data_IF_880750322628
#
_entry.id   IF_880750322628
#
_cell.length_a   1.000
_cell.length_b   1.000
_cell.length_c   1.000
_cell.angle_alpha   90.00
_cell.angle_beta   90.00
_cell.angle_gamma   90.00
#
_symmetry.space_group_name_H-M   'P 1'
#
loop_
_entity.id
_entity.type
_entity.pdbx_description
1 polymer ?
#
# COMPACT_ATOMS: atom_id res chain seq x y z
N UNK A 1 -15.22 -14.46 12.37
CA UNK A 1 -13.62 -13.80 12.13
C UNK A 1 -13.83 -12.36 11.51
N UNK A 2 -13.45 -11.31 11.96
CA UNK A 2 -13.64 -10.26 11.24
C UNK A 2 -13.43 -9.51 9.82
N UNK A 3 -14.06 -9.16 9.01
CA UNK A 3 -14.11 -9.17 7.84
C UNK A 3 -13.91 -7.39 7.41
N UNK A 4 -12.74 -7.06 6.37
CA UNK A 4 -13.72 -6.03 5.30
C UNK A 4 -13.88 -5.80 4.10
N UNK A 5 -15.03 -5.57 3.83
CA UNK A 5 -15.95 -5.22 2.37
C UNK A 5 -15.48 -4.17 1.46
N UNK A 6 -14.94 -5.00 0.42
CA UNK A 6 -14.70 -3.92 -0.88
C UNK A 6 -15.54 -4.26 -1.56
N UNK A 7 -15.77 -2.98 -2.81
CA UNK A 7 -16.84 -3.27 -3.75
C UNK A 7 -17.27 -4.78 -4.57
N UNK A 8 -16.09 -5.38 -4.91
CA UNK A 8 -16.52 -6.22 -5.22
C UNK A 8 -15.55 -7.82 -4.37
N UNK A 9 -15.30 -7.43 -3.08
CA UNK A 9 -14.61 -8.37 -2.49
C UNK A 9 -14.68 -8.47 -1.07
N UNK A 10 -15.03 -9.64 -0.23
CA UNK A 10 -15.24 -9.55 1.11
C UNK A 10 -13.99 -10.31 1.51
N UNK A 11 -13.15 -9.65 2.52
CA UNK A 11 -11.87 -10.21 2.71
C UNK A 11 -11.99 -10.89 4.53
N UNK A 12 -11.60 -11.81 4.63
CA UNK A 12 -11.49 -12.51 5.88
C UNK A 12 -10.30 -11.44 6.47
N UNK A 13 -10.47 -11.14 7.64
CA UNK A 13 -9.09 -10.40 8.85
C UNK A 13 -8.63 -11.16 9.56
N UNK A 14 -7.67 -11.34 10.35
CA UNK A 14 -7.21 -12.05 10.91
C UNK A 14 -6.86 -11.33 12.38
N UNK A 15 -6.97 -9.79 12.21
CA UNK A 15 -6.76 -8.45 12.99
C UNK A 15 -7.81 -7.42 12.60
N UNK A 16 -7.78 -6.40 12.97
CA UNK A 16 -9.05 -5.24 13.62
C UNK A 16 -9.58 -4.75 11.86
N UNK A 17 -10.61 -4.63 11.48
CA UNK A 17 -11.44 -4.48 10.46
C UNK A 17 -10.66 -3.03 10.14
N UNK A 18 -10.99 -2.20 11.01
CA UNK A 18 -11.17 -0.68 11.06
C UNK A 18 -9.64 0.01 10.61
N UNK A 19 -8.55 -0.74 11.02
CA UNK A 19 -7.38 -0.67 10.97
C UNK A 19 -7.15 -1.24 8.96
N UNK A 20 -7.29 -2.32 9.08
CA UNK A 20 -7.15 -2.68 7.50
C UNK A 20 -7.73 -2.02 6.60
N UNK A 21 -8.42 -1.63 7.21
CA UNK A 21 -9.74 -0.59 6.02
C UNK A 21 -9.00 1.10 6.14
N UNK A 22 -8.43 1.64 7.19
CA UNK A 22 -7.44 2.62 7.31
C UNK A 22 -6.50 2.63 6.37
N UNK A 23 -5.78 1.77 6.79
CA UNK A 23 -4.25 1.43 5.71
C UNK A 23 -5.01 1.43 4.28
N UNK A 24 -5.52 0.61 3.51
CA UNK A 24 -6.19 0.60 2.45
C UNK A 24 -6.57 2.15 1.81
N UNK A 25 -7.37 2.64 2.54
CA UNK A 25 -8.18 3.95 1.96
C UNK A 25 -6.87 4.82 1.67
N UNK A 26 -6.09 4.88 2.91
CA UNK A 26 -4.65 5.58 2.83
C UNK A 26 -3.78 5.57 1.74
N UNK A 27 -3.56 4.19 1.23
CA UNK A 27 -2.52 3.92 -0.10
C UNK A 27 -3.03 4.72 -1.09
N UNK A 28 -4.65 4.28 -1.18
CA UNK A 28 -5.52 4.49 -2.43
C UNK A 28 -5.49 6.27 -2.25
N UNK A 29 -5.50 6.47 -1.29
CA UNK A 29 -5.66 8.28 -1.15
C UNK A 29 -4.23 8.76 -2.22
N UNK A 30 -3.06 7.77 -1.49
CA UNK A 30 -1.45 8.20 -1.73
C UNK A 30 -1.53 7.92 -3.50
N UNK A 31 -1.69 7.35 -3.90
CA UNK A 31 -2.01 6.75 -5.23
C UNK A 31 -2.63 7.53 -6.40
N UNK A 32 -3.71 8.41 -5.59
CA UNK A 32 -4.60 9.44 -6.49
C UNK A 32 -3.83 10.47 -6.43
N UNK A 33 -2.71 11.02 -5.31
CA UNK A 33 -1.91 12.16 -5.70
C UNK A 33 -0.64 11.33 -6.76
N UNK A 34 -0.62 10.15 -6.97
CA UNK A 34 0.67 9.94 -8.08
C UNK A 34 -0.30 9.49 -8.96
N UNK A 35 -1.35 9.99 -9.26
CA UNK A 35 -2.02 9.47 -11.06
C UNK A 35 -2.66 8.19 -10.98
N UNK A 36 -2.33 7.65 -10.22
CA UNK A 36 -1.92 6.02 -9.98
C UNK A 36 -3.67 5.13 -9.78
N UNK A 37 -3.64 4.01 -9.72
CA UNK A 37 -5.12 3.33 -9.39
C UNK A 37 -3.93 2.19 -8.90
N UNK A 38 -4.51 1.16 -8.11
CA UNK A 38 -4.30 -0.33 -7.72
C UNK A 38 -5.62 -0.72 -7.53
N UNK A 39 -5.56 -2.23 -7.42
CA UNK A 39 -6.32 -2.88 -6.95
C UNK A 39 -5.49 -3.84 -5.91
N UNK A 40 -6.64 -4.09 -4.11
CA UNK A 40 -6.17 -4.86 -3.30
C UNK A 40 -6.56 -6.49 -3.34
N UNK A 41 -5.48 -7.20 -3.93
CA UNK A 41 -5.63 -8.40 -4.29
C UNK A 41 -5.70 -9.34 -3.14
N UNK A 42 -5.09 -9.15 -1.60
CA UNK A 42 -4.96 -9.84 -0.83
C UNK A 42 -4.39 -9.19 0.60
N UNK A 43 -4.57 -9.86 1.85
CA UNK A 43 -4.31 -9.58 3.19
C UNK A 43 -3.49 -10.75 3.46
N UNK A 44 -2.85 -10.73 4.16
CA UNK A 44 -1.49 -11.76 4.94
C UNK A 44 -1.13 -11.32 6.66
N UNK A 45 -1.53 -12.37 7.30
CA UNK A 45 -1.07 -12.37 8.31
C UNK A 45 0.53 -12.80 8.66
N UNK A 46 1.02 -13.45 7.87
CA UNK A 46 2.07 -14.01 7.89
C UNK A 46 3.33 -13.51 7.22
N UNK A 47 4.70 -12.60 7.56
CA UNK A 47 5.62 -11.93 6.51
C UNK A 47 5.50 -12.65 5.35
N UNK A 48 5.57 -12.68 4.43
CA UNK A 48 5.33 -12.93 3.25
C UNK A 48 7.09 -12.21 2.34
N UNK A 49 8.26 -12.91 1.83
CA UNK A 49 9.01 -12.10 1.25
C UNK A 49 8.49 -11.94 -0.25
N UNK A 50 8.08 -10.41 -0.34
CA UNK A 50 7.62 -9.60 -1.28
C UNK A 50 8.80 -8.79 -1.80
N UNK A 51 9.30 -8.90 -2.84
CA UNK A 51 10.41 -8.83 -3.99
C UNK A 51 10.09 -7.36 -4.29
N UNK A 52 11.09 -6.66 -3.89
CA UNK A 52 10.92 -5.18 -4.53
C UNK A 52 12.80 -4.09 -4.38
N UNK A 53 12.92 -3.53 -5.66
CA UNK A 53 13.65 -2.38 -5.64
C UNK A 53 13.80 -1.58 -4.64
N UNK A 54 12.53 -1.15 -4.38
CA UNK A 54 12.67 0.22 -3.57
C UNK A 54 11.65 -0.12 -2.82
N UNK A 55 11.75 0.31 -0.81
CA UNK A 55 11.20 -0.06 0.32
C UNK A 55 10.93 1.10 0.90
N UNK A 56 10.16 1.63 1.11
CA UNK A 56 9.44 2.97 2.21
C UNK A 56 9.66 2.09 3.48
N UNK A 57 9.76 3.14 4.72
CA UNK A 57 9.73 2.17 5.76
C UNK A 57 8.64 3.23 6.89
N UNK A 58 8.34 2.96 7.29
CA UNK A 58 7.53 4.03 8.12
C UNK A 58 7.35 3.75 9.43
N UNK A 59 7.73 4.04 10.91
CA UNK A 59 8.18 3.86 11.95
C UNK A 59 6.72 4.27 12.70
N UNK A 60 5.28 3.33 13.49
CA UNK A 60 4.35 4.10 13.97
C UNK A 60 5.26 4.09 15.79
N UNK A 61 4.54 4.69 16.31
CA UNK A 61 4.40 4.70 18.17
C UNK A 61 3.52 5.45 18.41
N UNK A 62 2.78 4.63 19.36
CA UNK A 62 1.38 4.86 20.09
C UNK A 62 0.57 4.40 21.06
N UNK A 63 -0.57 3.59 20.82
CA UNK A 63 -1.64 2.78 21.46
C UNK A 63 -0.97 1.47 21.17
N UNK A 64 -0.49 1.13 19.77
CA UNK A 64 0.51 -0.13 18.95
C UNK A 64 1.77 0.73 18.58
N UNK A 65 3.16 0.21 18.64
CA UNK A 65 4.17 0.09 18.10
C UNK A 65 4.46 -0.64 17.38
N UNK A 66 5.42 -0.40 15.64
CA UNK A 66 5.40 -1.06 14.44
C UNK A 66 5.86 0.02 13.83
N UNK A 67 6.03 -1.07 12.51
CA UNK A 67 6.33 -0.28 11.11
C UNK A 67 5.57 -0.53 10.05
N UNK A 68 5.07 0.24 9.40
CA UNK A 68 4.78 -0.22 7.85
C UNK A 68 5.45 -0.01 7.03
N UNK A 69 5.68 -1.07 6.14
CA UNK A 69 6.71 -1.03 4.78
C UNK A 69 6.21 -0.83 3.55
N UNK A 70 6.43 -0.48 2.54
CA UNK A 70 5.68 -0.33 0.82
C UNK A 70 7.18 -0.87 0.44
N UNK A 71 6.85 -1.75 -0.50
CA UNK A 71 7.84 -2.50 -1.43
C UNK A 71 7.22 -2.27 -2.61
N UNK A 72 7.83 -1.84 -3.48
CA UNK A 72 7.66 -2.08 -5.02
C UNK A 72 9.10 -2.11 -5.98
N UNK A 73 8.87 -2.62 -7.41
CA UNK A 73 9.68 -2.31 -8.38
C UNK A 73 10.33 -0.95 -9.05
N UNK A 74 11.30 -0.77 -9.27
CA UNK A 74 11.88 0.49 -9.88
C UNK A 74 10.72 0.85 -11.20
N UNK A 75 9.68 0.33 -11.89
CA UNK A 75 8.98 1.07 -13.14
C UNK A 75 8.25 1.26 -12.42
N UNK A 76 7.54 0.69 -11.18
CA UNK A 76 6.13 1.58 -10.06
C UNK A 76 6.80 2.48 -10.01
N UNK A 77 8.05 2.49 -9.38
CA UNK A 77 8.20 3.59 -8.20
C UNK A 77 8.80 5.20 -9.12
N UNK A 78 9.27 4.68 -10.54
CA UNK A 78 9.60 5.36 -11.37
C UNK A 78 8.07 5.93 -11.45
N UNK A 79 6.86 5.75 -12.46
CA UNK A 79 5.43 6.14 -12.59
C UNK A 79 5.03 6.62 -11.83
N UNK A 80 4.99 6.03 -10.45
CA UNK A 80 4.30 7.05 -9.34
C UNK A 80 5.03 8.25 -9.01
N UNK A 81 6.33 8.32 -9.15
CA UNK A 81 7.27 9.64 -9.11
C UNK A 81 6.96 10.51 -10.06
N UNK A 82 7.08 9.95 -11.20
CA UNK A 82 6.14 11.29 -12.46
C UNK A 82 4.82 11.63 -12.58
N UNK A 83 4.26 10.11 -11.60
CA UNK A 83 2.63 10.96 -11.78
C UNK A 83 2.72 11.83 -10.71
N UNK A 84 3.11 11.69 -9.48
CA UNK A 84 3.21 12.62 -8.63
C UNK A 84 3.85 14.25 -8.83
N UNK A 85 5.11 14.03 -9.58
CA UNK A 85 5.41 15.47 -9.95
C UNK A 85 4.61 16.11 -11.40
N UNK A 86 3.73 15.30 -11.79
CA UNK A 86 3.33 15.46 -13.14
C UNK A 86 4.61 15.85 -14.21
N UNK A 87 5.80 15.25 -14.38
CA UNK A 87 6.69 15.18 -15.04
C UNK A 87 7.31 14.32 -15.67
N UNK A 88 7.86 13.62 -17.05
CA UNK A 88 8.07 12.26 -17.70
C UNK A 88 9.61 12.42 -16.98
N UNK A 89 10.12 11.15 -16.40
CA UNK A 89 11.45 11.01 -16.22
C UNK A 89 11.81 10.93 -17.38
N UNK A 90 12.93 11.53 -17.93
CA UNK A 90 13.76 11.88 -18.84
C UNK A 90 14.89 11.12 -18.73
N UNK A 91 15.50 9.54 -19.38
CA UNK A 91 16.53 9.28 -18.97
C UNK A 91 16.37 7.43 -18.84
N UNK A 92 15.25 6.82 -18.93
CA UNK A 92 15.02 5.65 -19.18
C UNK A 92 15.06 5.04 -19.91
#
# INVERSE_FOLDING_TARGET
MPTMSLPDQVIPLPADPRLAHALVASVEDALTMCNARARLVGINCVPIFEAGAITGVIGLHGKATGFLTFNTCEQVAVALTSGFLQEPVSGI
#
